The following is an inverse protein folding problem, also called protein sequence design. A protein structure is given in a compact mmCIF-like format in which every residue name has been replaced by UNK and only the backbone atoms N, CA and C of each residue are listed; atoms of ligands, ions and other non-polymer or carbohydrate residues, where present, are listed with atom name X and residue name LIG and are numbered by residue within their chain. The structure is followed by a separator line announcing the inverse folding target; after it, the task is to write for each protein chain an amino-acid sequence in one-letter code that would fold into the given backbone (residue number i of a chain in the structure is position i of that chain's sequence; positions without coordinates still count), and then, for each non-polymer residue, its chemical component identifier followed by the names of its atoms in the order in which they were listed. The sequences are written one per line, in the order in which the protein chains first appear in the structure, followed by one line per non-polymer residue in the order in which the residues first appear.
data_IF_038757959085
#
_entry.id   IF_038757959085
#
_cell.length_a   1.000
_cell.length_b   1.000
_cell.length_c   1.000
_cell.angle_alpha   90.00
_cell.angle_beta   90.00
_cell.angle_gamma   90.00
#
_symmetry.space_group_name_H-M   'P 1'
#
loop_
_entity.id
_entity.type
_entity.pdbx_description
1 polymer ?
#
# COMPACT_ATOMS: atom_id res chain seq x y z
N UNK A 1 -29.24 -17.27 2.18
CA UNK A 1 -28.29 -17.42 1.55
C UNK A 1 -27.68 -16.30 1.20
N UNK A 2 -27.60 -15.52 1.62
CA UNK A 2 -26.03 -13.93 1.04
C UNK A 2 -25.61 -15.11 -0.07
N UNK A 3 -25.38 -14.82 -1.29
CA UNK A 3 -24.15 -15.17 -2.00
C UNK A 3 -22.87 -14.61 -1.69
N UNK A 4 -21.76 -14.87 -1.33
CA UNK A 4 -20.73 -14.70 -0.70
C UNK A 4 -20.00 -13.95 -2.14
N UNK A 5 -19.96 -12.96 -2.64
CA UNK A 5 -19.70 -12.49 -3.59
C UNK A 5 -18.06 -12.49 -3.08
N UNK A 6 -17.46 -12.53 -2.39
CA UNK A 6 -16.10 -12.67 -2.21
C UNK A 6 -15.07 -13.97 -2.34
N UNK A 7 -13.92 -13.69 -2.83
CA UNK A 7 -13.24 -14.39 -3.57
C UNK A 7 -12.54 -15.24 -2.47
N UNK A 8 -12.47 -16.31 -2.20
CA UNK A 8 -13.12 -16.89 -0.73
C UNK A 8 -12.01 -17.93 -1.21
N UNK A 9 -10.73 -18.28 -1.51
CA UNK A 9 -9.93 -19.18 -2.08
C UNK A 9 -9.36 -20.40 -1.04
N UNK A 10 -9.77 -20.28 0.51
CA UNK A 10 -9.97 -20.62 1.47
C UNK A 10 -10.56 -20.55 2.48
N UNK A 11 -12.04 -21.27 2.62
CA UNK A 11 -13.16 -20.55 2.84
C UNK A 11 -12.85 -20.73 4.48
N UNK A 12 -12.46 -21.08 5.21
CA UNK A 12 -12.37 -21.01 6.49
C UNK A 12 -11.46 -19.80 7.38
N UNK A 13 -10.30 -19.14 5.85
CA UNK A 13 -9.82 -18.36 6.57
C UNK A 13 -9.19 -17.34 5.52
N UNK A 14 -10.43 -15.94 5.93
CA UNK A 14 -10.06 -14.82 5.45
C UNK A 14 -8.59 -14.11 4.80
N UNK A 15 -7.94 -14.17 6.28
CA UNK A 15 -6.69 -13.83 6.19
C UNK A 15 -6.30 -14.13 5.10
N UNK A 16 -6.00 -15.67 4.17
CA UNK A 16 -5.11 -16.02 3.39
C UNK A 16 -6.03 -16.17 2.30
N UNK A 17 -7.22 -15.82 2.09
CA UNK A 17 -8.01 -15.99 0.81
C UNK A 17 -7.51 -14.38 0.63
N UNK A 18 -7.73 -13.21 1.52
CA UNK A 18 -7.18 -11.91 1.18
C UNK A 18 -6.08 -11.94 0.72
N UNK A 19 -4.58 -12.30 1.34
CA UNK A 19 -3.18 -12.42 1.19
C UNK A 19 -2.90 -12.99 -0.13
N UNK A 20 -3.61 -13.82 -0.85
CA UNK A 20 -3.39 -15.02 -1.94
C UNK A 20 -4.50 -13.55 -2.72
N UNK A 21 -5.43 -13.14 -2.60
CA UNK A 21 -6.11 -11.89 -3.64
C UNK A 21 -5.13 -10.71 -3.89
N UNK A 22 -3.91 -10.55 -2.50
CA UNK A 22 -3.27 -9.25 -2.79
C UNK A 22 -2.27 -9.92 -3.93
N UNK A 23 -1.64 -11.01 -3.81
CA UNK A 23 -0.63 -11.62 -4.82
C UNK A 23 -1.72 -11.35 -6.29
N UNK A 24 -2.75 -12.18 -6.43
CA UNK A 24 -3.48 -12.35 -8.16
C UNK A 24 -3.82 -10.30 -8.42
N UNK A 25 -4.15 -9.26 -7.27
CA UNK A 25 -4.49 -8.21 -7.74
C UNK A 25 -3.20 -7.20 -8.64
N UNK A 26 -2.04 -8.06 -7.98
CA UNK A 26 -0.89 -7.58 -9.00
C UNK A 26 -0.80 -7.70 -10.48
N UNK A 27 -1.50 -8.45 -10.64
CA UNK A 27 -1.38 -9.47 -12.45
C UNK A 27 -1.75 -8.09 -13.17
N UNK A 28 -2.80 -7.36 -13.26
CA UNK A 28 -2.65 -6.44 -14.36
C UNK A 28 -1.46 -5.53 -14.32
N UNK A 29 -0.98 -5.71 -13.72
CA UNK A 29 0.77 -4.70 -14.00
C UNK A 29 1.92 -5.32 -14.14
N UNK A 30 1.59 -6.64 -14.33
CA UNK A 30 2.82 -7.61 -14.45
C UNK A 30 3.68 -8.15 -13.26
N UNK A 31 3.01 -7.94 -12.03
CA UNK A 31 3.61 -8.67 -10.94
C UNK A 31 3.06 -10.05 -10.53
N UNK A 32 1.96 -10.55 -11.03
CA UNK A 32 1.72 -11.94 -10.96
C UNK A 32 1.35 -12.88 -11.99
N UNK A 33 1.21 -14.25 -12.16
CA UNK A 33 0.76 -14.94 -12.92
C UNK A 33 -0.16 -15.93 -12.43
N UNK A 34 -1.61 -16.18 -12.72
CA UNK A 34 -2.47 -16.46 -11.81
C UNK A 34 -2.38 -17.88 -11.62
N UNK A 35 -1.19 -18.91 -12.70
CA UNK A 35 -1.01 -20.06 -12.43
C UNK A 35 0.03 -20.36 -11.21
N UNK A 36 0.92 -19.56 -11.36
CA UNK A 36 2.05 -19.42 -10.67
C UNK A 36 1.23 -19.49 -9.01
N UNK A 37 0.34 -18.27 -9.06
CA UNK A 37 -0.48 -17.92 -7.53
C UNK A 37 -1.26 -19.22 -7.59
N UNK A 38 -1.87 -19.76 -8.20
CA UNK A 38 -2.47 -20.63 -7.56
C UNK A 38 -1.83 -22.41 -7.53
N UNK A 39 -0.75 -22.35 -8.07
CA UNK A 39 0.21 -23.57 -7.52
C UNK A 39 0.60 -22.95 -6.24
N UNK A 40 1.00 -22.01 -5.96
CA UNK A 40 0.97 -21.70 -4.21
C UNK A 40 -0.15 -22.08 -3.33
N UNK A 41 -1.71 -21.76 -3.99
CA UNK A 41 -2.49 -22.01 -3.39
C UNK A 41 -2.90 -23.62 -3.16
N UNK A 42 -2.66 -24.33 -4.34
CA UNK A 42 -2.93 -25.82 -4.34
C UNK A 42 -2.32 -26.35 -3.14
N UNK A 43 -0.71 -25.90 -2.65
CA UNK A 43 -0.11 -26.30 -1.96
C UNK A 43 -0.14 -26.00 -0.68
N UNK A 44 -1.05 -24.86 -0.40
CA UNK A 44 -1.59 -24.04 0.84
C UNK A 44 -2.71 -24.85 1.42
N UNK A 45 -3.63 -25.48 0.67
CA UNK A 45 -4.74 -25.98 0.74
C UNK A 45 -4.59 -27.10 1.56
N UNK A 46 -3.19 -27.81 1.69
CA UNK A 46 -2.74 -29.06 2.88
C UNK A 46 -2.81 -28.42 4.31
N UNK A 47 -2.51 -27.19 4.73
CA UNK A 47 -1.51 -26.71 5.93
C UNK A 47 -2.36 -25.49 5.53
N UNK A 48 -3.96 -24.78 5.84
CA UNK A 48 -4.53 -24.07 6.24
C UNK A 48 -4.01 -23.32 7.62
N UNK A 49 -3.59 -22.08 7.93
CA UNK A 49 -3.55 -21.57 8.90
C UNK A 49 -2.31 -21.80 9.21
N UNK A 50 -1.02 -22.70 8.78
CA UNK A 50 0.13 -22.42 8.65
C UNK A 50 0.60 -21.42 8.25
N UNK A 51 1.56 -20.43 9.29
CA UNK A 51 1.90 -19.33 8.22
C UNK A 51 3.27 -19.58 7.89
N UNK A 52 3.89 -20.57 8.60
CA UNK A 52 5.41 -20.50 8.06
C UNK A 52 4.94 -21.07 7.27
N UNK A 53 4.32 -22.44 7.12
CA UNK A 53 4.01 -22.62 5.46
C UNK A 53 3.43 -21.80 4.57
N UNK A 54 3.05 -21.14 4.78
CA UNK A 54 2.91 -19.62 3.43
C UNK A 54 3.84 -19.19 3.27
N UNK A 55 4.83 -18.66 4.01
CA UNK A 55 6.26 -18.10 3.99
C UNK A 55 6.82 -19.19 3.11
N UNK A 56 7.01 -20.33 3.51
CA UNK A 56 7.78 -21.31 2.40
C UNK A 56 7.23 -21.64 1.00
N UNK A 57 6.17 -21.41 0.61
CA UNK A 57 5.69 -21.85 -0.10
C UNK A 57 5.57 -20.84 -1.20
N UNK A 58 5.31 -19.75 -1.15
CA UNK A 58 5.79 -18.23 -1.41
C UNK A 58 7.28 -18.05 -2.05
N UNK A 59 7.93 -18.30 -0.81
CA UNK A 59 9.29 -18.04 -0.77
C UNK A 59 10.00 -18.83 -2.16
N UNK A 60 9.85 -20.51 -2.08
CA UNK A 60 9.76 -21.06 -3.26
C UNK A 60 9.48 -21.07 -4.57
N UNK A 61 8.44 -20.41 -4.62
CA UNK A 61 7.86 -19.91 -5.76
C UNK A 61 8.30 -18.62 -6.20
N UNK A 62 8.82 -17.57 -5.35
CA UNK A 62 9.54 -17.06 -5.76
C UNK A 62 11.14 -16.96 -6.30
N UNK A 63 11.81 -17.99 -5.50
CA UNK A 63 13.14 -18.23 -6.19
C UNK A 63 13.04 -19.06 -7.76
N UNK A 64 11.67 -20.00 -7.58
CA UNK A 64 11.53 -20.18 -9.07
C UNK A 64 11.54 -19.34 -10.33
N UNK A 65 10.55 -18.26 -9.59
CA UNK A 65 10.42 -17.31 -10.84
C UNK A 65 11.45 -16.09 -10.81
N UNK A 66 12.43 -16.24 -9.58
CA UNK A 66 13.75 -15.27 -9.68
C UNK A 66 14.75 -15.86 -10.73
N UNK A 67 15.09 -17.28 -10.35
CA UNK A 67 16.34 -18.00 -11.08
C UNK A 67 16.34 -18.03 -12.36
N UNK A 68 15.02 -18.23 -12.64
CA UNK A 68 14.36 -17.92 -14.21
C UNK A 68 14.65 -16.66 -14.79
N UNK A 69 13.86 -15.71 -14.20
CA UNK A 69 14.46 -14.02 -14.16
C UNK A 69 15.96 -13.67 -14.87
N UNK A 70 16.80 -14.47 -13.58
CA UNK A 70 18.17 -14.19 -13.83
C UNK A 70 19.41 -14.90 -15.07
N UNK A 71 17.92 -15.71 -15.37
CA UNK A 71 18.96 -17.17 -16.75
C UNK A 71 18.27 -16.67 -17.50
N UNK A 72 17.16 -15.54 -17.91
CA UNK A 72 16.78 -14.77 -19.21
C UNK A 72 17.85 -13.70 -18.87
N UNK A 73 17.95 -12.71 -18.27
CA UNK A 73 19.11 -11.71 -18.45
C UNK A 73 20.57 -11.95 -18.88
N UNK A 74 20.71 -13.32 -18.47
CA UNK A 74 22.27 -14.49 -18.62
C UNK A 74 21.84 -14.71 -20.15
N UNK A 75 21.16 -14.67 -20.60
CA UNK A 75 20.78 -15.00 -21.97
C UNK A 75 20.61 -13.78 -22.66
N UNK A 76 20.55 -12.42 -22.42
CA UNK A 76 20.36 -10.92 -23.19
C UNK A 76 18.82 -11.12 -23.21
N UNK A 77 17.82 -11.83 -22.59
CA UNK A 77 16.37 -11.85 -23.16
C UNK A 77 15.93 -10.47 -21.66
N UNK A 78 16.85 -9.26 -21.95
CA UNK A 78 16.39 -8.67 -20.46
C UNK A 78 15.37 -8.19 -19.99
N UNK A 79 14.26 -8.34 -21.66
CA UNK A 79 12.98 -7.58 -20.70
C UNK A 79 12.04 -9.16 -20.11
N UNK A 80 11.85 -10.22 -20.80
CA UNK A 80 11.20 -11.17 -20.09
C UNK A 80 11.97 -11.13 -18.83
N UNK A 81 13.31 -11.05 -18.47
CA UNK A 81 14.31 -11.44 -16.91
C UNK A 81 13.75 -10.20 -16.17
N UNK A 82 13.09 -8.89 -16.40
CA UNK A 82 13.06 -8.11 -15.96
C UNK A 82 11.14 -8.20 -15.34
N UNK A 83 10.57 -8.85 -16.47
CA UNK A 83 9.26 -9.52 -15.70
C UNK A 83 9.07 -10.26 -14.89
N UNK A 84 10.00 -11.56 -15.12
CA UNK A 84 10.12 -12.02 -13.77
C UNK A 84 10.75 -11.89 -12.29
N UNK A 85 11.34 -11.09 -12.72
CA UNK A 85 12.09 -10.28 -11.53
C UNK A 85 11.08 -9.53 -10.67
N UNK A 86 10.05 -8.83 -11.00
CA UNK A 86 8.95 -8.08 -11.23
C UNK A 86 8.32 -9.24 -10.09
N UNK A 87 7.62 -10.14 -10.57
CA UNK A 87 6.86 -11.11 -9.70
C UNK A 87 7.84 -11.73 -8.90
N UNK A 88 8.93 -12.18 -8.76
CA UNK A 88 9.62 -12.45 -8.15
C UNK A 88 9.97 -11.85 -6.27
N UNK A 89 9.71 -10.03 -6.77
CA UNK A 89 9.66 -9.34 -5.86
C UNK A 89 8.39 -9.35 -5.06
N UNK A 90 7.10 -9.61 -5.66
CA UNK A 90 5.78 -9.35 -5.41
C UNK A 90 5.44 -10.63 -4.15
N UNK A 91 6.37 -11.77 -4.80
CA UNK A 91 5.81 -13.18 -4.02
C UNK A 91 6.89 -13.11 -2.85
N UNK A 92 7.97 -12.44 -2.87
CA UNK A 92 8.74 -12.85 -1.71
C UNK A 92 7.78 -11.74 -0.73
N UNK A 93 7.52 -10.12 -0.84
CA UNK A 93 6.66 -9.90 -0.31
C UNK A 93 5.65 -10.33 0.66
N UNK A 94 4.73 -11.16 -0.21
CA UNK A 94 2.99 -11.58 0.07
C UNK A 94 3.68 -12.87 0.35
N UNK A 95 4.56 -13.37 0.79
CA UNK A 95 5.16 -14.70 1.66
C UNK A 95 5.41 -14.45 2.77
N UNK A 96 6.27 -12.91 2.70
CA UNK A 96 6.80 -12.90 4.13
C UNK A 96 6.08 -12.00 5.18
N UNK A 97 4.87 -11.36 4.63
CA UNK A 97 3.30 -10.75 5.41
C UNK A 97 3.11 -11.26 6.33
N UNK A 98 2.84 -12.54 6.45
CA UNK A 98 2.15 -13.46 7.73
C UNK A 98 3.36 -13.56 8.84
N UNK A 99 4.53 -14.00 8.36
CA UNK A 99 5.95 -14.36 9.28
C UNK A 99 5.68 -13.40 11.03
N UNK A 100 5.30 -14.03 11.50
CA UNK A 100 5.61 -13.46 13.29
C UNK A 100 6.10 -14.59 14.50
N UNK A 101 7.24 -14.09 14.70
CA UNK A 101 7.77 -12.71 14.74
C UNK A 101 8.70 -12.34 13.55
N UNK A 102 8.96 -11.67 12.91
CA UNK A 102 9.94 -11.08 11.75
C UNK A 102 10.96 -11.70 12.16
N UNK A 103 11.26 -12.94 11.47
CA UNK A 103 12.71 -13.63 11.64
C UNK A 103 13.59 -12.85 10.85
N UNK A 104 15.08 -13.74 10.83
CA UNK A 104 15.91 -13.23 10.15
C UNK A 104 15.80 -13.72 8.90
N UNK A 105 15.46 -15.06 8.68
CA UNK A 105 15.22 -15.25 7.45
C UNK A 105 13.86 -14.82 6.72
N UNK A 106 13.09 -14.40 7.54
CA UNK A 106 11.92 -13.45 6.94
C UNK A 106 12.51 -11.70 6.25
N UNK A 107 13.45 -11.21 6.98
CA UNK A 107 13.79 -10.06 6.37
C UNK A 107 15.25 -10.60 4.92
N UNK A 108 15.45 -11.63 5.25
CA UNK A 108 16.41 -11.83 4.21
C UNK A 108 15.47 -12.23 2.99
N UNK A 109 14.65 -12.72 2.92
CA UNK A 109 13.30 -12.95 1.99
C UNK A 109 12.60 -11.79 1.18
N UNK A 110 12.51 -10.73 2.04
CA UNK A 110 11.87 -9.56 2.10
C UNK A 110 13.43 -8.25 0.94
N UNK A 111 14.24 -8.87 1.65
CA UNK A 111 15.51 -7.86 0.79
C UNK A 111 15.95 -8.60 -0.30
N UNK A 112 15.28 -9.92 -0.40
CA UNK A 112 15.44 -10.53 -2.58
C UNK A 112 14.11 -10.11 -2.85
N UNK A 113 13.54 -9.99 -2.37
CA UNK A 113 12.11 -9.22 -3.17
C UNK A 113 12.81 -7.63 -3.25
N UNK A 114 12.89 -6.90 -2.57
CA UNK A 114 13.57 -5.58 -2.65
C UNK A 114 14.53 -5.75 -3.73
N UNK A 115 15.43 -6.88 -3.99
CA UNK A 115 16.63 -6.26 -5.07
C UNK A 115 16.27 -6.75 -5.92
N UNK A 116 14.93 -7.59 -6.06
CA UNK A 116 14.53 -8.13 -7.49
C UNK A 116 14.18 -7.21 -8.29
N UNK A 117 13.48 -6.28 -7.53
CA UNK A 117 12.71 -5.18 -8.17
C UNK A 117 13.76 -3.97 -8.50
N UNK A 118 14.99 -3.80 -7.85
CA UNK A 118 16.04 -2.69 -7.86
C UNK A 118 16.21 -3.11 -9.36
N UNK A 119 16.97 -4.72 -9.78
CA UNK A 119 17.73 -4.92 -10.49
C UNK A 119 16.77 -5.77 -11.83
N UNK A 120 15.06 -5.35 -11.78
CA UNK A 120 14.24 -5.51 -13.17
C UNK A 120 14.23 -3.84 -12.77
N UNK A 121 14.26 -2.91 -12.07
CA UNK A 121 14.60 -1.25 -12.91
C UNK A 121 15.35 -0.91 -13.94
N UNK A 122 16.48 -1.74 -13.81
CA UNK A 122 17.55 -1.67 -15.12
C UNK A 122 17.26 -2.01 -16.32
N UNK A 123 16.26 -2.63 -16.43
CA UNK A 123 15.96 -3.01 -18.24
C UNK A 123 14.31 -2.54 -18.20
N UNK A 124 13.38 -2.16 -17.00
CA UNK A 124 11.99 -1.66 -17.17
C UNK A 124 12.34 0.01 -17.84
N UNK A 125 11.71 0.32 -19.36
CA UNK A 125 12.12 1.22 -19.52
C UNK A 125 10.85 2.60 -19.86
N UNK A 126 9.93 2.07 -18.96
CA UNK A 126 8.53 2.42 -19.06
C UNK A 126 7.48 1.73 -18.13
N UNK A 127 7.23 2.32 -16.83
CA UNK A 127 7.95 3.63 -16.66
C UNK A 127 9.08 3.65 -16.03
N UNK A 128 10.23 4.68 -16.06
CA UNK A 128 11.37 4.34 -15.22
C UNK A 128 11.14 4.60 -13.71
N UNK A 129 12.06 3.78 -13.22
CA UNK A 129 11.65 3.47 -11.57
C UNK A 129 13.18 4.08 -11.00
N UNK A 130 13.14 4.21 -9.86
CA UNK A 130 14.29 5.30 -9.42
C UNK A 130 14.25 4.76 -7.57
N UNK A 131 15.34 3.56 -7.01
CA UNK A 131 14.95 3.39 -5.66
C UNK A 131 15.96 4.99 -4.64
N UNK A 132 15.28 5.61 -3.74
CA UNK A 132 15.45 6.76 -3.65
C UNK A 132 15.27 6.64 -2.23
N UNK A 133 16.50 7.51 -1.34
CA UNK A 133 16.33 7.82 0.20
C UNK A 133 15.92 9.39 0.20
N UNK A 134 14.68 9.54 1.07
CA UNK A 134 14.59 10.68 1.52
C UNK A 134 15.20 11.17 2.88
N UNK A 135 16.09 12.13 2.97
CA UNK A 135 16.12 12.82 4.45
C UNK A 135 15.47 12.77 4.92
N UNK A 136 16.15 12.04 6.67
CA UNK A 136 14.79 11.97 7.45
C UNK A 136 15.63 12.17 8.97
N UNK A 137 15.68 13.28 9.78
CA UNK A 137 16.20 13.49 10.59
C UNK A 137 17.71 12.96 10.38
N UNK A 138 18.22 11.94 11.49
CA UNK A 138 19.53 11.42 11.27
C UNK A 138 19.76 9.74 10.22
N UNK A 139 18.73 9.64 9.67
CA UNK A 139 18.43 8.84 9.12
C UNK A 139 17.89 9.13 7.54
N UNK A 140 17.58 8.12 6.76
CA UNK A 140 16.19 8.46 5.47
C UNK A 140 15.16 7.63 5.64
N UNK A 141 13.99 7.54 4.81
CA UNK A 141 12.79 6.91 4.48
C UNK A 141 13.03 6.20 3.05
N UNK A 142 13.50 4.77 3.09
CA UNK A 142 13.37 4.54 1.46
C UNK A 142 12.38 4.49 0.83
N UNK A 143 12.51 5.02 -0.67
CA UNK A 143 11.36 5.20 -1.78
C UNK A 143 11.86 4.77 -3.09
N UNK A 144 10.37 4.73 -3.92
CA UNK A 144 10.73 4.42 -5.40
C UNK A 144 10.31 5.44 -5.78
N UNK A 145 10.82 6.86 -6.68
CA UNK A 145 10.39 7.64 -7.66
C UNK A 145 10.18 7.22 -8.62
N UNK A 146 8.87 7.00 -9.14
CA UNK A 146 8.26 6.48 -10.47
C UNK A 146 8.25 7.82 -11.71
N UNK A 147 9.16 7.84 -12.22
CA UNK A 147 8.72 9.01 -13.26
C UNK A 147 7.74 8.79 -14.21
N UNK A 148 7.15 10.38 -14.41
CA UNK A 148 6.00 10.50 -15.39
C UNK A 148 6.49 10.74 -17.01
N UNK A 149 5.49 10.45 -17.38
CA UNK A 149 5.55 10.32 -19.28
C UNK A 149 5.34 11.41 -18.86
N UNK A 150 6.14 12.10 -19.68
CA UNK A 150 5.06 13.72 -20.07
C UNK A 150 4.87 13.68 -21.29
N UNK A 151 3.75 14.05 -21.96
CA UNK A 151 3.59 14.07 -23.59
C UNK A 151 4.22 15.13 -24.23
N UNK A 152 4.95 15.91 -23.59
CA UNK A 152 5.79 16.93 -24.17
C UNK A 152 7.36 16.95 -23.86
N UNK A 153 7.98 17.12 -24.38
CA UNK A 153 9.67 16.91 -23.65
C UNK A 153 10.05 18.06 -23.02
N UNK A 154 9.30 19.00 -22.55
CA UNK A 154 9.88 20.08 -21.70
C UNK A 154 8.82 20.56 -20.49
N UNK A 155 8.58 20.69 -18.95
CA UNK A 155 8.13 21.26 -18.17
C UNK A 155 8.57 20.28 -17.09
N UNK A 156 7.89 21.08 -16.27
CA UNK A 156 7.65 20.42 -14.55
C UNK A 156 6.70 19.66 -14.33
N UNK A 157 6.24 18.46 -14.13
CA UNK A 157 5.35 17.78 -14.24
C UNK A 157 4.65 17.41 -12.16
N UNK A 158 3.38 17.68 -12.26
CA UNK A 158 2.66 17.56 -10.93
C UNK A 158 3.21 15.61 -10.77
N UNK A 159 2.95 15.40 -9.34
CA UNK A 159 3.45 14.23 -8.52
C UNK A 159 2.64 14.33 -7.22
N UNK A 160 2.98 12.71 -7.24
CA UNK A 160 2.05 12.14 -5.94
C UNK A 160 2.96 11.56 -4.70
N UNK A 161 3.07 11.99 -3.60
CA UNK A 161 3.47 10.90 -2.52
C UNK A 161 2.66 10.54 -1.98
N UNK A 162 2.91 8.68 -2.10
CA UNK A 162 2.09 7.43 -1.70
C UNK A 162 2.65 6.91 -0.65
N UNK A 163 2.35 6.90 0.68
CA UNK A 163 2.22 6.48 1.97
C UNK A 163 1.61 4.88 1.76
N UNK A 164 1.98 4.18 2.34
CA UNK A 164 1.76 2.63 2.37
C UNK A 164 0.47 2.51 3.45
N UNK A 165 0.00 1.39 3.95
CA UNK A 165 -0.99 1.33 4.91
C UNK A 165 -0.51 0.64 6.14
N UNK A 166 -1.29 -0.34 6.77
CA UNK A 166 -0.15 -1.47 7.87
C UNK A 166 0.74 -2.27 7.70
N UNK A 167 0.62 -2.80 6.64
CA UNK A 167 1.28 -3.92 6.15
C UNK A 167 1.76 -3.95 4.85
N UNK A 168 1.89 -2.82 4.36
CA UNK A 168 2.06 -2.77 2.69
C UNK A 168 3.45 -2.85 2.59
N UNK A 169 4.22 -2.63 1.36
CA UNK A 169 5.89 -2.17 1.13
C UNK A 169 5.70 -1.16 -0.22
N UNK A 170 6.64 0.15 -0.31
CA UNK A 170 6.55 0.80 -1.26
C UNK A 170 6.72 -0.50 -2.53
N UNK A 171 7.15 -1.81 -3.26
CA UNK A 171 7.24 -2.36 -3.78
C UNK A 171 6.15 -3.08 -3.97
N UNK A 172 4.97 -3.31 -3.43
CA UNK A 172 3.74 -3.95 -3.50
C UNK A 172 3.33 -2.51 -3.71
N UNK A 173 3.10 -1.69 -3.25
CA UNK A 173 2.31 -0.32 -3.85
C UNK A 173 2.68 0.01 -5.24
N UNK A 174 4.00 -0.39 -5.93
CA UNK A 174 3.88 0.15 -7.06
C UNK A 174 3.07 -0.73 -8.18
N UNK A 175 3.17 -1.58 -7.66
CA UNK A 175 2.23 -2.84 -8.34
C UNK A 175 1.19 -2.20 -8.22
N UNK A 176 0.50 -1.69 -8.10
CA UNK A 176 -1.29 -0.83 -7.38
C UNK A 176 -1.79 0.11 -8.78
N UNK A 177 -0.91 -0.08 -9.83
CA UNK A 177 -1.61 0.74 -10.63
C UNK A 177 -0.88 2.41 -11.14
N UNK A 178 0.30 2.23 -10.12
CA UNK A 178 1.04 3.17 -10.30
C UNK A 178 1.64 3.56 -11.67
N UNK A 179 2.04 2.63 -12.48
CA UNK A 179 2.20 3.06 -13.56
C UNK A 179 0.71 3.48 -14.75
N UNK A 180 -0.20 2.98 -14.71
CA UNK A 180 -1.37 3.75 -15.05
C UNK A 180 -1.17 5.20 -14.47
N UNK A 181 -0.91 5.37 -13.73
CA UNK A 181 -0.83 6.86 -12.90
C UNK A 181 0.35 7.93 -14.13
N UNK A 182 1.31 7.45 -13.56
CA UNK A 182 2.43 7.93 -14.48
C UNK A 182 2.55 8.31 -16.13
N UNK A 183 1.47 7.18 -16.43
CA UNK A 183 1.42 7.44 -17.92
C UNK A 183 0.17 8.34 -17.74
N UNK A 184 -0.49 9.13 -17.22
CA UNK A 184 -1.15 10.16 -17.58
C UNK A 184 -0.34 11.58 -16.95
N UNK A 185 0.68 11.91 -16.86
CA UNK A 185 1.68 12.37 -16.63
C UNK A 185 2.39 13.13 -14.80
N UNK A 186 1.93 12.45 -14.31
CA UNK A 186 1.78 12.75 -13.12
C UNK A 186 3.17 11.49 -12.16
N UNK A 187 3.68 12.04 -11.84
CA UNK A 187 5.42 11.47 -11.06
C UNK A 187 4.32 11.09 -9.80
N UNK A 188 5.27 9.76 -9.20
CA UNK A 188 4.92 9.06 -7.73
C UNK A 188 5.86 8.84 -7.41
N UNK A 189 6.12 9.31 -5.90
CA UNK A 189 7.07 8.82 -5.00
C UNK A 189 6.51 8.02 -4.00
N UNK A 190 6.80 6.84 -3.80
CA UNK A 190 5.86 5.81 -3.08
C UNK A 190 7.23 5.52 -1.65
N UNK A 191 6.88 5.68 -0.59
CA UNK A 191 7.91 6.07 0.44
C UNK A 191 7.08 4.85 1.36
N UNK A 192 8.29 3.93 2.10
CA UNK A 192 8.12 3.23 3.31
C UNK A 192 8.34 4.32 4.46
N UNK A 193 7.48 4.38 4.81
CA UNK A 193 7.10 5.46 6.04
C UNK A 193 7.32 4.74 7.63
N UNK A 194 7.52 5.43 8.85
CA UNK A 194 7.60 4.76 9.59
C UNK A 194 6.29 3.80 10.16
N UNK A 195 7.13 2.61 10.59
CA UNK A 195 6.02 1.41 10.50
C UNK A 195 6.37 -0.06 9.44
N UNK A 196 6.90 1.27 8.33
CA UNK A 196 6.34 -0.01 7.18
C UNK A 196 8.22 0.05 6.45
N UNK A 197 7.36 -1.53 5.54
CA UNK A 197 8.90 -2.01 5.13
C UNK A 197 10.40 -2.08 5.25
N UNK A 198 11.30 -1.33 4.44
CA UNK A 198 12.45 -1.11 5.27
C UNK A 198 12.86 -0.18 6.66
N UNK A 199 11.83 0.59 6.75
CA UNK A 199 12.19 1.39 7.77
C UNK A 199 11.46 0.75 8.90
N UNK A 200 11.32 -0.04 8.98
CA UNK A 200 10.70 -0.74 10.56
C UNK A 200 11.91 -1.74 10.47
N UNK A 201 12.23 -2.34 9.68
CA UNK A 201 13.16 -3.67 9.31
C UNK A 201 14.97 -3.34 9.86
N UNK A 202 15.06 -2.40 9.13
CA UNK A 202 16.56 -2.09 9.34
C UNK A 202 16.80 -0.88 9.62
N UNK A 203 15.98 0.43 9.87
CA UNK A 203 15.89 1.66 10.50
C UNK A 203 15.62 1.63 12.15
N UNK A 204 14.78 1.04 12.15
CA UNK A 204 14.16 1.14 13.29
C UNK A 204 12.87 2.02 13.86
N UNK A 205 12.61 2.27 12.64
CA UNK A 205 11.40 3.64 12.60
C UNK A 205 9.96 2.98 13.14
N UNK A 206 9.54 2.91 14.15
CA UNK A 206 8.08 2.41 14.28
C UNK A 206 7.24 3.21 14.10
N UNK A 207 5.92 2.78 13.76
CA UNK A 207 4.54 3.80 13.46
C UNK A 207 4.49 4.88 14.38
N UNK A 208 3.94 6.07 13.93
CA UNK A 208 3.81 6.91 14.52
C UNK A 208 2.78 7.75 13.84
N UNK A 209 1.67 8.47 15.14
CA UNK A 209 0.62 9.11 14.50
C UNK A 209 0.49 10.26 13.71
N UNK A 210 1.73 11.34 14.08
CA UNK A 210 1.89 12.44 13.41
C UNK A 210 2.91 12.82 12.35
N UNK A 211 1.96 11.95 11.67
CA UNK A 211 2.01 11.92 9.79
C UNK A 211 2.70 12.94 9.21
N UNK A 212 2.27 14.46 9.83
CA UNK A 212 2.99 15.79 9.06
C UNK A 212 4.61 15.64 9.59
N UNK A 213 5.17 15.26 10.71
CA UNK A 213 6.56 15.06 10.76
C UNK A 213 7.53 14.19 9.62
N UNK A 214 6.95 13.18 8.91
CA UNK A 214 7.52 12.47 7.98
C UNK A 214 7.10 12.83 7.00
N UNK A 215 5.70 13.28 6.13
CA UNK A 215 5.12 13.81 5.36
C UNK A 215 5.59 15.23 4.51
N UNK A 216 6.14 16.21 5.62
CA UNK A 216 7.07 17.59 5.55
C UNK A 216 8.19 17.03 4.75
N UNK A 217 9.27 16.43 5.18
CA UNK A 217 10.53 16.21 4.66
C UNK A 217 10.28 15.31 3.43
N UNK A 218 9.53 14.44 3.02
CA UNK A 218 9.01 13.31 1.80
C UNK A 218 8.36 14.81 0.99
N UNK A 219 7.48 15.95 1.23
CA UNK A 219 7.30 16.49 0.47
C UNK A 219 8.32 17.47 0.11
N UNK A 220 9.50 18.04 0.73
CA UNK A 220 10.50 18.84 0.81
C UNK A 220 11.78 18.18 -0.24
N UNK A 221 11.85 16.84 -0.16
CA UNK A 221 12.43 15.92 -1.18
C UNK A 221 11.71 16.15 -2.88
N UNK A 222 10.25 15.58 -2.68
CA UNK A 222 10.06 16.20 -4.30
C UNK A 222 9.71 17.52 -4.70
N UNK A 223 9.64 18.52 -3.80
CA UNK A 223 9.70 19.61 -4.36
C UNK A 223 10.98 20.62 -5.15
N UNK A 224 12.16 19.74 -4.80
CA UNK A 224 13.49 20.02 -4.51
C UNK A 224 13.82 19.33 -6.26
N UNK A 225 12.86 18.24 -6.49
CA UNK A 225 13.67 17.72 -7.66
C UNK A 225 13.30 18.53 -8.87
N UNK A 226 14.32 18.88 -9.98
CA UNK A 226 14.45 19.35 -10.59
C UNK A 226 12.85 19.30 -11.56
N UNK A 227 12.52 18.08 -12.09
CA UNK A 227 11.28 17.49 -12.99
C UNK A 227 9.70 17.69 -12.29
N UNK A 228 9.83 18.27 -10.82
CA UNK A 228 8.68 18.02 -10.05
C UNK A 228 8.09 19.83 -10.07
N UNK A 229 7.18 19.70 -10.53
CA UNK A 229 6.20 21.11 -10.10
C UNK A 229 5.62 21.40 -8.35
N UNK A 230 6.77 21.94 -7.71
CA UNK A 230 6.07 22.02 -5.96
C UNK A 230 4.77 22.93 -5.83
N UNK A 231 4.24 23.61 -6.77
CA UNK A 231 2.78 23.49 -6.61
C UNK A 231 1.59 22.84 -7.08
N UNK A 232 1.91 21.53 -7.03
CA UNK A 232 1.34 20.43 -7.90
C UNK A 232 1.62 18.96 -7.29
N UNK A 233 2.18 18.86 -6.28
CA UNK A 233 2.15 17.50 -5.41
C UNK A 233 0.88 17.57 -4.09
N UNK A 234 0.33 16.34 -4.91
CA UNK A 234 -0.34 15.78 -3.88
C UNK A 234 -0.63 15.07 -2.96
N UNK A 235 -0.66 14.37 -1.89
CA UNK A 235 -0.66 13.25 -0.88
C UNK A 235 -1.54 12.51 -0.96
N UNK A 236 -1.30 10.81 -1.18
CA UNK A 236 -2.62 9.68 -1.27
C UNK A 236 -1.88 8.90 -0.10
N UNK A 237 -2.56 7.54 0.61
CA UNK A 237 -2.11 6.73 1.42
C UNK A 237 -3.49 5.44 1.34
N UNK A 238 -2.86 4.15 1.61
CA UNK A 238 -4.22 2.80 1.68
C UNK A 238 -4.31 2.56 2.67
N UNK A 239 -5.50 2.14 2.96
CA UNK A 239 -5.64 1.53 4.46
C UNK A 239 -5.68 2.28 5.57
N UNK A 240 -4.49 1.81 6.50
CA UNK A 240 -4.25 2.85 7.34
C UNK A 240 -4.09 4.23 6.99
N UNK A 241 -3.71 4.36 5.81
CA UNK A 241 -3.06 5.29 5.06
C UNK A 241 -4.21 6.23 5.24
N UNK A 242 -5.36 5.92 5.01
CA UNK A 242 -6.73 6.33 5.39
C UNK A 242 -6.97 7.53 6.89
N UNK A 243 -5.45 7.57 7.95
CA UNK A 243 -5.15 8.09 8.42
C UNK A 243 -3.98 9.40 7.97
N UNK A 244 -3.10 8.30 7.59
CA UNK A 244 -1.98 8.93 7.63
C UNK A 244 -2.06 10.50 5.98
N UNK A 245 -2.54 10.20 4.95
CA UNK A 245 -2.89 11.51 3.65
C UNK A 245 -4.11 12.35 4.04
N UNK A 246 -4.57 12.15 5.23
CA UNK A 246 -5.21 13.75 5.71
C UNK A 246 -5.06 14.10 6.23
N UNK A 247 -3.89 13.51 7.61
CA UNK A 247 -3.52 14.40 8.70
C UNK A 247 -1.57 15.10 7.72
N UNK A 248 -1.39 14.33 6.69
CA UNK A 248 -0.68 15.32 6.22
C UNK A 248 -0.65 16.54 5.81
N UNK A 249 -1.95 15.96 4.83
CA UNK A 249 -2.84 17.38 4.09
C UNK A 249 -3.19 18.84 5.04
N UNK A 250 -3.54 18.18 6.57
CA UNK A 250 -4.43 18.83 7.59
C UNK A 250 -3.27 19.71 8.34
N UNK A 251 -2.18 19.28 7.82
CA UNK A 251 -0.78 20.01 8.84
C UNK A 251 -0.11 20.70 7.82
N UNK A 252 0.30 20.21 6.41
CA UNK A 252 1.24 20.89 5.84
C UNK A 252 0.34 21.20 4.51
N UNK A 253 0.27 22.67 4.70
CA UNK A 253 -0.96 23.32 3.57
C UNK A 253 -0.22 23.04 1.83
N UNK A 254 0.83 23.04 1.70
CA UNK A 254 1.05 22.63 0.56
C UNK A 254 1.12 22.27 -0.41
N UNK A 255 0.07 20.16 0.32
CA UNK A 255 -0.28 20.04 -0.66
C UNK A 255 -1.40 19.72 -1.25
N UNK A 256 -1.56 19.93 -2.76
CA UNK A 256 -2.19 20.31 -3.71
C UNK A 256 -3.55 19.99 -3.73
N UNK A 257 -3.52 18.35 -3.41
CA UNK A 257 -4.78 17.80 -3.01
C UNK A 257 -4.45 16.73 -2.26
N UNK A 258 -5.51 16.02 -1.72
CA UNK A 258 -5.42 14.55 -0.34
C UNK A 258 -6.53 13.99 -1.06
N UNK A 259 -5.99 12.29 -1.42
CA UNK A 259 -6.62 11.08 -1.45
C UNK A 259 -6.66 9.80 -0.80
N UNK A 260 -7.25 9.85 -0.20
CA UNK A 260 -7.46 9.02 1.13
C UNK A 260 -8.68 7.63 0.39
N UNK A 261 -7.12 6.69 0.30
CA UNK A 261 -7.67 5.24 -0.26
C UNK A 261 -8.04 4.43 0.70
N UNK A 262 -9.32 4.34 1.16
CA UNK A 262 -9.69 3.98 2.85
C UNK A 262 -10.09 4.89 3.33
N UNK A 263 -10.34 4.56 4.62
CA UNK A 263 -11.00 5.51 5.44
C UNK A 263 -10.92 5.39 7.02
N UNK A 264 -10.28 6.33 7.77
CA UNK A 264 -10.00 6.14 9.55
C UNK A 264 -10.50 7.29 9.98
N UNK A 265 -11.23 7.19 11.17
CA UNK A 265 -11.81 7.99 11.71
C UNK A 265 -11.12 8.13 13.36
N UNK A 266 -11.30 6.57 14.27
CA UNK A 266 -10.73 6.26 15.34
C UNK A 266 -9.92 4.71 15.31
N UNK A 267 -8.54 5.14 15.29
CA UNK A 267 -8.46 4.06 14.85
C UNK A 267 -7.93 2.92 16.07
N UNK A 268 -7.62 3.79 17.25
CA UNK A 268 -8.07 2.83 18.44
C UNK A 268 -9.12 2.36 18.54
N UNK A 269 -10.13 2.56 18.45
CA UNK A 269 -12.20 1.98 18.58
C UNK A 269 -11.76 0.77 17.18
N UNK A 270 -11.36 0.73 16.26
CA UNK A 270 -11.22 -0.19 15.37
C UNK A 270 -10.71 -1.59 16.23
N UNK A 271 -9.33 -1.03 16.65
CA UNK A 271 -8.19 -1.94 17.31
C UNK A 271 -9.12 -2.58 18.67
N UNK A 272 -9.50 -2.04 19.32
CA UNK A 272 -10.48 -2.31 20.68
C UNK A 272 -11.32 -3.17 20.39
N UNK A 273 -12.51 -2.77 19.07
CA UNK A 273 -13.36 -4.10 18.71
C UNK A 273 -13.04 -5.28 17.83
N UNK A 274 -11.49 -5.12 17.13
CA UNK A 274 -11.33 -6.26 17.11
C UNK A 274 -10.83 -7.19 17.79
N UNK A 275 -9.86 -6.72 19.16
CA UNK A 275 -9.53 -7.45 20.42
C UNK A 275 -10.89 -7.75 21.09
N UNK A 276 -11.46 -7.19 21.42
CA UNK A 276 -13.22 -7.63 21.90
C UNK A 276 -14.04 -8.86 21.06
N UNK A 277 -13.62 -8.96 19.78
CA UNK A 277 -14.89 -9.94 18.98
C UNK A 277 -13.28 -11.35 19.06
N UNK A 278 -11.70 -11.13 18.95
CA UNK A 278 -11.11 -12.17 19.35
C UNK A 278 -11.17 -12.77 20.73
N UNK A 279 -11.65 -12.08 21.87
CA UNK A 279 -12.05 -12.92 23.12
C UNK A 279 -13.34 -13.36 23.26
N UNK A 280 -14.12 -13.66 22.40
CA UNK A 280 -15.21 -13.97 21.75
C UNK A 280 -15.13 -15.02 21.12
N UNK A 281 -13.77 -15.55 20.47
CA UNK A 281 -13.50 -16.28 19.37
C UNK A 281 -14.42 -16.45 17.99
N UNK A 282 -14.61 -15.06 18.23
CA UNK A 282 -15.42 -14.66 16.71
C UNK A 282 -13.74 -14.51 15.90
N UNK A 283 -14.37 -15.19 14.58
CA UNK A 283 -12.81 -15.01 13.34
C UNK A 283 -12.97 -13.67 13.11
N UNK A 284 -11.86 -12.73 13.20
CA UNK A 284 -11.87 -11.50 12.71
C UNK A 284 -11.44 -11.10 11.46
N UNK A 285 -11.87 -10.61 10.78
CA UNK A 285 -11.76 -9.94 9.56
C UNK A 285 -10.24 -8.84 9.29
N UNK A 286 -9.05 -9.72 9.43
CA UNK A 286 -7.68 -9.33 9.85
C UNK A 286 -6.58 -9.42 8.30
N UNK A 287 -6.76 -8.87 8.03
CA UNK A 287 -6.15 -9.25 6.71
C UNK A 287 -4.07 -9.40 6.98
N UNK A 288 -3.85 -8.73 8.34
CA UNK A 288 -2.59 -9.25 8.90
C UNK A 288 -2.74 -10.21 10.11
N UNK A 289 -1.79 -10.28 10.32
CA UNK A 289 -1.52 -10.93 11.92
C UNK A 289 -1.42 -10.21 13.29
N UNK A 290 -2.20 -10.80 13.62
CA UNK A 290 -2.67 -10.38 15.11
C UNK A 290 -1.52 -9.30 15.72
N UNK A 291 0.15 -10.03 16.01
CA UNK A 291 0.83 -9.24 16.30
C UNK A 291 1.62 -8.36 15.65
N UNK A 292 1.65 -8.52 14.37
CA UNK A 292 1.89 -7.44 13.41
C UNK A 292 1.35 -5.54 13.94
N UNK A 293 0.16 -5.47 14.60
CA UNK A 293 0.43 -4.14 15.19
C UNK A 293 1.38 -4.38 16.28
N UNK A 294 1.39 -4.80 17.45
CA UNK A 294 2.28 -5.09 18.64
C UNK A 294 3.82 -4.74 17.99
N UNK A 295 4.19 -5.26 17.04
CA UNK A 295 5.45 -5.00 16.12
C UNK A 295 5.26 -3.90 15.31
N UNK A 296 4.88 -3.00 14.59
CA UNK A 296 4.88 -1.86 14.05
C UNK A 296 4.70 -0.82 15.00
N UNK A 297 4.20 -1.07 16.27
CA UNK A 297 3.72 0.07 17.51
C UNK A 297 4.96 0.06 18.67
N UNK A 298 6.29 -1.42 18.56
CA UNK A 298 7.40 -1.36 19.18
C UNK A 298 6.67 -1.92 20.78
N UNK A 299 5.50 -2.62 20.91
CA UNK A 299 5.09 -2.68 21.80
C UNK A 299 4.44 -4.46 22.11
N UNK A 300 4.70 -5.18 23.46
CA UNK A 300 4.20 -6.64 23.49
C UNK A 300 3.01 -6.89 23.82
N UNK A 301 1.70 -6.04 24.49
CA UNK A 301 0.82 -6.50 25.27
C UNK A 301 -0.60 -5.53 24.50
N UNK A 302 -2.17 -6.02 24.47
CA UNK A 302 -3.09 -5.11 24.05
C UNK A 302 -3.41 -4.26 24.46
N UNK A 303 -2.91 -4.04 25.78
CA UNK A 303 -3.32 -2.90 26.12
C UNK A 303 -2.10 -1.12 26.07
N UNK A 304 -1.28 -1.75 25.84
CA UNK A 304 0.14 -1.38 25.62
C UNK A 304 -0.22 -0.86 24.04
N UNK A 305 -0.90 -1.78 23.18
CA UNK A 305 -1.13 -1.41 21.82
C UNK A 305 -2.29 -0.17 22.13
N UNK A 306 -3.33 -0.15 22.26
CA UNK A 306 -4.59 0.57 22.96
C UNK A 306 -4.12 1.81 23.46
N UNK A 307 -3.00 2.00 24.45
CA UNK A 307 -2.18 3.37 24.78
C UNK A 307 -2.01 4.00 23.37
N UNK A 308 -0.87 3.23 22.61
CA UNK A 308 0.09 3.50 21.86
C UNK A 308 -1.18 4.48 20.60
N UNK A 309 -2.54 3.56 20.49
CA UNK A 309 -3.48 4.05 19.48
C UNK A 309 -4.27 5.28 19.81
N UNK A 310 -4.35 5.86 21.26
CA UNK A 310 -4.63 6.66 21.73
C UNK A 310 -5.16 8.23 20.69
N UNK A 311 -3.61 8.65 20.25
CA UNK A 311 -3.60 9.62 19.57
C UNK A 311 -4.03 9.34 18.05
N UNK A 312 -4.23 8.18 17.63
CA UNK A 312 -4.38 8.20 16.17
C UNK A 312 -6.44 8.58 16.08
N UNK A 313 -6.65 9.29 15.43
CA UNK A 313 -7.92 10.20 16.17
C UNK A 313 -7.22 11.15 14.86
N UNK A 314 -8.49 11.57 13.78
CA UNK A 314 -8.69 12.48 12.81
C UNK A 314 -9.70 13.79 13.30
N UNK A 315 -10.66 13.24 14.58
CA UNK A 315 -11.33 14.34 14.86
C UNK A 315 -10.29 15.78 15.58
N UNK A 316 -10.87 16.64 15.44
CA UNK A 316 -10.26 18.16 14.86
C UNK A 316 -8.86 18.49 14.41
N UNK A 317 -8.52 17.38 13.32
CA UNK A 317 -7.62 16.94 12.03
C UNK A 317 -7.84 17.45 11.10
N UNK A 318 -8.72 16.96 10.25
CA UNK A 318 -9.52 16.73 9.07
C UNK A 318 -10.21 17.82 8.92
N UNK A 319 -10.66 18.66 9.67
CA UNK A 319 -11.60 19.96 9.70
C UNK A 319 -10.54 20.93 8.99
N UNK A 320 -9.14 20.59 9.33
CA UNK A 320 -8.27 21.67 8.99
C UNK A 320 -8.11 21.56 7.16
N UNK A 321 -8.25 20.16 6.78
CA UNK A 321 -8.22 20.28 4.79
C UNK A 321 -8.30 21.42 4.57
N UNK A 322 -8.00 21.57 3.66
CA UNK A 322 -8.30 22.83 2.46
C UNK A 322 -8.33 22.71 1.19
N UNK A 323 -7.18 21.71 0.72
CA UNK A 323 -7.18 21.12 -0.72
C UNK A 323 -8.32 20.52 -0.77
N UNK A 324 -8.48 20.46 -2.47
CA UNK A 324 -9.42 19.31 -3.04
C UNK A 324 -9.05 17.90 -2.75
N UNK A 325 -10.04 17.21 -1.95
CA UNK A 325 -10.01 15.91 -1.15
C UNK A 325 -10.64 14.75 -1.81
N UNK A 326 -10.28 13.66 -1.76
CA UNK A 326 -10.83 12.09 -2.77
C UNK A 326 -10.85 11.23 -1.26
N UNK A 327 -11.56 10.97 -0.86
CA UNK A 327 -12.40 9.66 -0.48
C UNK A 327 -13.06 8.43 -0.92
N UNK A 328 -12.14 6.98 -0.98
CA UNK A 328 -12.14 6.25 -1.87
C UNK A 328 -13.16 5.35 -0.30
N UNK A 329 -13.96 3.76 -0.77
CA UNK A 329 -14.42 2.93 0.71
C UNK A 329 -15.21 2.18 -0.09
N UNK A 330 -15.34 0.82 0.19
CA UNK A 330 -16.16 -0.32 0.08
C UNK A 330 -17.65 -0.50 0.83
N UNK A 331 -18.43 -0.83 -0.04
CA UNK A 331 -20.01 -0.99 0.77
C UNK A 331 -19.78 -2.17 1.65
N UNK A 332 -19.10 -3.52 1.75
CA UNK A 332 -18.83 -4.13 2.50
C UNK A 332 -17.29 -4.13 2.96
N UNK A 333 -16.45 -2.84 3.49
CA UNK A 333 -15.58 -3.24 3.95
C UNK A 333 -15.26 -3.57 5.40
N UNK A 334 -14.53 -5.04 5.75
CA UNK A 334 -14.72 -5.37 6.76
C UNK A 334 -13.44 -5.20 7.93
N UNK A 335 -12.31 -4.42 7.22
CA UNK A 335 -11.43 -3.73 7.99
C UNK A 335 -11.88 -2.65 8.44
N UNK A 336 -12.73 -1.57 8.09
CA UNK A 336 -13.12 -0.08 8.52
C UNK A 336 -14.70 -0.10 8.09
N UNK A 337 -15.24 -0.17 9.18
CA UNK A 337 -16.72 0.51 9.42
C UNK A 337 -17.10 1.37 8.47
N UNK A 338 -18.02 1.04 7.76
CA UNK A 338 -18.55 2.25 7.08
C UNK A 338 -18.65 3.67 7.25
N UNK A 339 -19.43 3.46 9.18
CA UNK A 339 -20.47 4.89 9.41
C UNK A 339 -18.66 5.38 9.89
N UNK A 340 -17.73 4.72 10.40
CA UNK A 340 -16.18 6.22 10.39
C UNK A 340 -15.77 6.59 9.24
N UNK A 341 -15.56 5.99 8.37
CA UNK A 341 -15.77 6.56 6.88
C UNK A 341 -16.49 7.61 6.63
N UNK A 342 -17.78 7.26 6.94
CA UNK A 342 -18.59 8.69 6.40
C UNK A 342 -18.30 9.88 7.83
N UNK A 343 -18.40 9.65 8.86
CA UNK A 343 -17.77 10.47 9.79
C UNK A 343 -16.83 10.87 9.97
N UNK A 344 -15.50 10.37 9.01
CA UNK A 344 -14.62 11.25 8.68
C UNK A 344 -14.63 12.09 7.69
N UNK A 345 -15.47 11.71 6.66
CA UNK A 345 -15.54 12.28 5.07
C UNK A 345 -16.46 13.78 5.65
N UNK A 346 -17.39 13.43 6.88
CA UNK A 346 -18.37 14.98 6.81
C UNK A 346 -17.82 15.92 7.75
N UNK A 347 -16.64 15.29 8.45
CA UNK A 347 -15.97 16.00 9.62
C UNK A 347 -14.75 17.20 8.42
N UNK A 348 -14.58 16.32 7.18
CA UNK A 348 -13.44 16.96 6.32
C UNK A 348 -13.91 18.80 6.06
N UNK A 349 -12.96 19.41 6.74
CA UNK A 349 -13.28 21.13 6.20
C UNK A 349 -13.16 21.73 4.76
N UNK A 350 -12.60 20.70 3.67
CA UNK A 350 -12.45 20.89 2.45
C UNK A 350 -13.72 21.20 1.90
N UNK A 351 -13.77 22.27 1.01
CA UNK A 351 -15.26 22.83 0.05
C UNK A 351 -15.16 21.98 -1.39
N UNK A 352 -14.15 21.08 -1.69
CA UNK A 352 -14.18 20.70 -2.95
C UNK A 352 -13.87 19.22 -2.22
N UNK A 353 -15.02 18.22 -1.57
CA UNK A 353 -14.45 16.68 -1.23
C UNK A 353 -15.42 16.28 -2.14
N UNK A 354 -15.14 14.89 -2.27
CA UNK A 354 -15.49 13.68 -2.85
C UNK A 354 -15.66 12.57 -2.29
N UNK A 355 -16.55 11.63 -2.14
CA UNK A 355 -16.54 10.61 -1.54
C UNK A 355 -17.08 9.26 -2.25
N UNK A 356 -16.50 8.55 -2.79
CA UNK A 356 -16.65 7.16 -3.69
C UNK A 356 -16.78 6.06 -3.25
N UNK A 357 -18.46 5.53 -2.64
CA UNK A 357 -18.75 3.97 -2.44
C UNK A 357 -18.76 3.45 -3.21
N UNK A 358 -17.56 2.40 -3.57
CA UNK A 358 -17.63 1.29 -4.48
C UNK A 358 -18.60 0.12 -3.82
N UNK A 359 -20.10 0.21 -4.27
CA UNK A 359 -20.87 -0.85 -3.80
C UNK A 359 -21.02 -2.54 -4.68
N UNK A 360 -21.53 -3.32 -4.07
CA UNK A 360 -21.78 -4.73 -4.22
C UNK A 360 -21.90 -4.94 -6.10
N UNK A 361 -23.09 -4.22 -6.57
CA UNK A 361 -23.13 -4.06 -7.60
C UNK A 361 -22.24 -3.96 -8.86
N UNK A 362 -21.40 -2.38 -8.21
CA UNK A 362 -20.18 -1.86 -9.14
C UNK A 362 -18.97 -2.86 -9.27
N UNK A 363 -18.56 -3.51 -7.77
CA UNK A 363 -17.70 -4.18 -7.58
C UNK A 363 -16.57 -3.65 -7.32
N UNK A 364 -15.43 -3.72 -6.30
CA UNK A 364 -14.91 -3.27 -5.53
C UNK A 364 -14.91 -2.51 -4.14
N UNK A 365 -15.99 -2.95 -3.52
CA UNK A 365 -16.81 -2.90 -3.07
C UNK A 365 -15.82 -3.35 -1.21
N UNK A 366 -14.86 -4.39 -1.12
CA UNK A 366 -13.56 -4.59 0.05
C UNK A 366 -13.22 -4.07 0.51
N UNK A 367 -12.34 -4.20 1.37
CA UNK A 367 -11.42 -2.86 1.62
C UNK A 367 -10.59 -2.60 0.68
N UNK A 368 -10.62 -1.47 0.29
CA UNK A 368 -9.24 -0.66 -0.51
C UNK A 368 -9.40 -1.48 -2.00
N UNK A 369 -10.74 -1.71 -2.17
CA UNK A 369 -11.23 -2.61 -3.17
C UNK A 369 -10.23 -3.36 -4.12
N UNK A 370 -9.98 -4.59 -3.12
CA UNK A 370 -9.25 -5.41 -3.36
C UNK A 370 -9.85 -6.65 -4.31
N UNK A 371 -11.00 -6.61 -4.10
CA UNK A 371 -11.50 -7.53 -5.85
C UNK A 371 -11.61 -6.92 -6.53
N UNK A 372 -11.52 -5.69 -7.09
CA UNK A 372 -11.67 -5.22 -8.56
C UNK A 372 -10.70 -3.77 -8.15
N UNK A 373 -9.56 -3.78 -7.88
CA UNK A 373 -8.60 -2.85 -8.28
C UNK A 373 -8.51 -2.12 -9.29
N UNK A 374 -8.93 -2.36 -10.64
CA UNK A 374 -9.00 -1.82 -11.71
C UNK A 374 -10.07 -1.02 -12.12
N UNK A 375 -11.06 -1.14 -10.92
CA UNK A 375 -12.30 0.62 -11.12
C UNK A 375 -11.64 1.37 -10.09
N UNK A 376 -11.26 1.08 -9.18
CA UNK A 376 -10.74 2.14 -8.43
C UNK A 376 -9.32 2.70 -8.46
N UNK A 377 -8.65 2.31 -8.79
CA UNK A 377 -7.27 3.04 -10.12
C UNK A 377 -8.19 3.74 -11.00
N UNK A 378 -8.79 3.53 -12.16
CA UNK A 378 -9.15 4.44 -13.09
C UNK A 378 -9.76 5.61 -12.58
N UNK A 379 -10.72 5.43 -11.50
CA UNK A 379 -11.39 6.70 -11.06
C UNK A 379 -10.38 7.19 -10.18
N UNK A 380 -9.92 6.93 -9.20
CA UNK A 380 -8.59 7.49 -8.43
C UNK A 380 -7.46 8.59 -9.47
N UNK A 381 -7.23 7.83 -10.28
CA UNK A 381 -6.33 8.43 -11.74
C UNK A 381 -7.06 9.82 -12.26
N UNK A 382 -8.31 9.50 -13.02
CA UNK A 382 -9.34 10.28 -13.58
C UNK A 382 -9.15 11.48 -13.03
N UNK A 383 -9.41 11.03 -11.38
CA UNK A 383 -9.38 12.49 -10.35
C UNK A 383 -8.54 13.15 -10.10
N UNK A 384 -7.36 12.42 -9.81
CA UNK A 384 -6.02 13.05 -9.94
C UNK A 384 -5.78 13.85 -11.37
N UNK A 385 -6.03 13.33 -12.54
CA UNK A 385 -5.53 14.17 -13.67
C UNK A 385 -6.63 15.43 -13.94
N UNK A 386 -7.87 15.13 -13.40
CA UNK A 386 -8.76 16.63 -13.47
C UNK A 386 -8.02 17.85 -12.24
N UNK A 387 -7.63 17.34 -11.10
CA UNK A 387 -6.77 17.99 -9.95
C UNK A 387 -5.85 18.72 -10.45
N UNK A 388 -4.81 17.90 -10.68
CA UNK A 388 -3.48 18.27 -11.01
C UNK A 388 -3.10 18.48 -12.33
N UNK A 389 -4.03 18.28 -13.50
CA UNK A 389 -4.16 18.86 -14.54
C UNK A 389 -2.70 18.94 -15.41
N UNK A 390 -2.09 17.47 -15.85
CA UNK A 390 -0.68 17.15 -15.56
C UNK A 390 -0.94 17.46 -17.32
N UNK A 391 0.21 18.02 -18.01
CA UNK A 391 0.47 18.85 -19.67
C UNK A 391 -0.23 17.36 -20.27
N UNK A 392 -0.98 17.65 -21.20
CA UNK A 392 -1.37 16.75 -22.43
C UNK A 392 -0.35 16.65 -23.58
#
# INVERSE_FOLDING_TARGET
MSEELSFNYFPDNYRWSHGLLIGLNMAPWGAAEIGEVNRVGLRLKKCVGDDDAWFREWAREARIVEDRGRERIAAEHTISGAQYLQRASAYYHVGERFLQPKSEQGNNAYMRGVQALRDAAKYIRRPRLEHVEVPYGVTSLPAIFVHAEPAKKSGKVPAMVFFDGLDVTKEIQYFKGVADLVARGIACLIVDGPGNGESIRFRGLYLRHDTEHYATPVFDYLAARPEVDPKRIGVMAISLGGYYAPRAAAFDKRFACCLAWGAQWDYQKIWRDRFERLAHADTPSLSVAQQHIAWVLNVKTQDEVLKKLEPFKLDGVVQKITCPFLMLHGEGDEQIPLPQAQKCFDAVGSKQKTFKLFTREEGGYHHCQIDNQSICSAYMWDWLEQVLQPAR
#
